data_IF_809936918415
#
_entry.id   IF_809936918415
#
_cell.length_a   1.000
_cell.length_b   1.000
_cell.length_c   1.000
_cell.angle_alpha   90.00
_cell.angle_beta   90.00
_cell.angle_gamma   90.00
#
_symmetry.space_group_name_H-M   'P 1'
#
loop_
_entity.id
_entity.type
_entity.pdbx_description
1 polymer ?
#
# COMPACT_ATOMS: atom_id res chain seq x y z
N UNK A 1 13.18 -11.71 -9.32
CA UNK A 1 12.73 -10.79 -8.92
C UNK A 1 11.90 -10.39 -10.51
N UNK A 2 10.25 -10.59 -9.76
CA UNK A 2 9.20 -10.88 -11.07
C UNK A 2 8.33 -9.23 -11.81
N UNK A 3 9.63 -8.67 -11.97
CA UNK A 3 9.08 -6.88 -12.61
C UNK A 3 8.91 -6.98 -14.28
N UNK A 4 7.71 -6.46 -14.67
CA UNK A 4 7.65 -6.58 -15.89
C UNK A 4 7.18 -5.21 -16.72
N UNK A 5 7.66 -4.85 -17.82
CA UNK A 5 7.31 -3.97 -18.83
C UNK A 5 6.23 -4.35 -19.64
N UNK A 6 5.05 -3.57 -19.33
CA UNK A 6 3.59 -3.97 -20.20
C UNK A 6 3.83 -2.50 -21.13
N UNK A 7 3.68 -2.81 -22.80
CA UNK A 7 3.17 -1.44 -23.73
C UNK A 7 4.17 -0.12 -23.35
N UNK A 8 5.22 -0.81 -23.05
CA UNK A 8 5.91 0.37 -22.94
C UNK A 8 6.08 1.07 -22.25
N UNK A 9 5.56 0.51 -20.87
CA UNK A 9 5.41 0.86 -19.59
C UNK A 9 6.17 0.52 -18.55
N UNK A 10 7.27 1.51 -17.75
CA UNK A 10 8.46 0.63 -16.99
C UNK A 10 8.27 0.74 -15.78
N UNK A 11 8.15 -0.26 -14.51
CA UNK A 11 8.09 0.21 -13.15
C UNK A 11 9.91 0.55 -12.95
N UNK A 12 9.20 2.12 -12.08
CA UNK A 12 10.54 2.99 -11.68
C UNK A 12 10.40 2.63 -9.88
N UNK A 13 11.84 2.09 -9.32
CA UNK A 13 11.91 1.85 -8.08
C UNK A 13 12.68 2.97 -7.34
N UNK A 14 12.26 3.29 -6.21
CA UNK A 14 13.60 4.15 -5.48
C UNK A 14 14.36 3.71 -4.65
N UNK A 15 15.17 4.09 -4.49
CA UNK A 15 16.87 3.58 -3.37
C UNK A 15 16.04 3.22 -2.20
N UNK A 16 16.87 1.93 -1.62
CA UNK A 16 16.66 0.98 -0.81
C UNK A 16 15.29 0.68 -0.45
N UNK A 17 14.70 0.71 -1.30
CA UNK A 17 13.20 -0.09 -1.89
C UNK A 17 13.32 -1.46 -1.26
N UNK A 18 13.23 -2.45 -1.13
CA UNK A 18 12.62 -3.91 -1.69
C UNK A 18 11.76 -4.52 -1.83
N UNK A 19 12.08 -5.30 -2.72
CA UNK A 19 10.95 -5.61 -3.60
C UNK A 19 11.31 -7.24 -3.42
N UNK A 20 10.10 -8.33 -2.57
CA UNK A 20 10.32 -9.85 -2.34
C UNK A 20 10.63 -10.75 -3.72
N UNK A 21 11.25 -11.47 -3.89
CA UNK A 21 11.78 -11.66 -5.16
C UNK A 21 10.31 -12.31 -5.66
N UNK A 22 8.94 -13.13 -4.81
CA UNK A 22 7.72 -13.58 -5.08
C UNK A 22 6.74 -12.54 -5.08
N UNK A 23 7.03 -11.15 -5.24
CA UNK A 23 6.21 -10.02 -5.53
C UNK A 23 6.29 -10.19 -7.18
N UNK A 24 5.24 -9.27 -7.64
CA UNK A 24 5.13 -9.30 -9.05
C UNK A 24 4.42 -7.57 -9.16
N UNK A 25 5.41 -6.64 -10.14
CA UNK A 25 5.05 -5.49 -10.41
C UNK A 25 5.22 -5.25 -12.07
N UNK A 26 4.00 -4.55 -12.43
CA UNK A 26 3.89 -4.83 -13.91
C UNK A 26 3.30 -3.81 -14.37
N UNK A 27 3.78 -2.67 -15.60
CA UNK A 27 3.62 -1.43 -16.24
C UNK A 27 4.12 -0.09 -15.60
N UNK A 28 2.69 0.44 -15.70
CA UNK A 28 3.10 2.08 -15.12
C UNK A 28 3.09 2.12 -13.35
N UNK A 29 4.02 1.60 -12.58
CA UNK A 29 4.27 1.49 -11.72
C UNK A 29 5.32 2.26 -10.92
N UNK A 30 4.98 3.61 -10.19
CA UNK A 30 5.74 4.27 -9.02
C UNK A 30 5.98 3.74 -7.95
N UNK A 31 7.38 3.26 -7.44
CA UNK A 31 7.81 2.93 -5.95
C UNK A 31 8.54 3.85 -5.86
N UNK A 32 8.70 4.69 -4.18
CA UNK A 32 9.22 5.35 -3.74
C UNK A 32 10.18 5.31 -3.18
N UNK A 33 11.29 6.18 -2.07
CA UNK A 33 12.66 5.00 -1.98
C UNK A 33 11.81 4.18 -0.24
N UNK A 34 12.81 3.50 0.17
CA UNK A 34 12.51 2.77 1.36
C UNK A 34 11.23 2.25 1.32
N UNK A 35 10.73 1.96 0.41
CA UNK A 35 9.33 0.73 0.90
C UNK A 35 9.82 -0.70 1.31
N UNK A 36 8.65 -1.34 1.00
CA UNK A 36 8.91 -2.89 1.45
C UNK A 36 7.76 -3.28 0.79
N UNK A 37 7.78 -4.59 -0.03
CA UNK A 37 7.09 -4.91 -1.01
C UNK A 37 6.93 -6.62 -0.70
N UNK A 38 5.79 -6.77 0.31
CA UNK A 38 6.04 -8.51 0.89
C UNK A 38 5.89 -9.34 -0.60
N UNK A 39 6.24 -10.62 -0.01
CA UNK A 39 6.03 -12.11 -0.80
C UNK A 39 4.60 -12.36 -1.40
N UNK A 40 4.47 -12.27 -2.57
CA UNK A 40 3.10 -12.45 -3.30
C UNK A 40 2.29 -11.76 -3.49
N UNK A 41 2.58 -10.31 -3.04
CA UNK A 41 2.32 -8.66 -3.66
C UNK A 41 2.12 -8.86 -4.99
N UNK A 42 0.90 -8.34 -5.53
CA UNK A 42 0.81 -7.91 -6.82
C UNK A 42 0.68 -6.28 -7.43
N UNK A 43 1.41 -5.57 -7.53
CA UNK A 43 0.99 -4.45 -7.97
C UNK A 43 0.89 -4.43 -9.55
N UNK A 44 0.34 -4.01 -10.21
CA UNK A 44 -0.14 -4.67 -11.66
C UNK A 44 -0.93 -3.17 -12.50
N UNK A 45 -0.03 -1.90 -13.13
CA UNK A 45 -0.68 -0.88 -13.73
C UNK A 45 -0.51 -0.94 -14.86
N UNK A 46 -1.70 -2.15 -15.51
CA UNK A 46 -1.93 -2.34 -16.54
C UNK A 46 -2.63 -1.34 -17.15
N UNK A 47 -3.90 -1.01 -16.81
CA UNK A 47 -4.92 -0.34 -16.85
C UNK A 47 -4.94 1.45 -16.37
N UNK A 48 -4.07 1.84 -15.48
CA UNK A 48 -4.24 2.82 -14.43
C UNK A 48 -2.65 2.74 -13.99
N UNK A 49 -2.06 4.14 -13.61
CA UNK A 49 -1.15 4.09 -12.98
C UNK A 49 -1.14 4.05 -11.60
N UNK A 50 0.12 3.47 -10.57
CA UNK A 50 -0.21 3.30 -9.77
C UNK A 50 0.77 3.83 -8.91
N UNK A 51 0.73 5.17 -7.98
CA UNK A 51 1.88 5.71 -7.17
C UNK A 51 2.19 5.34 -5.30
N UNK A 52 3.00 4.85 -5.34
CA UNK A 52 3.59 4.33 -3.71
C UNK A 52 4.23 5.39 -3.35
N UNK A 53 4.13 6.16 -2.44
CA UNK A 53 4.88 6.87 -1.95
C UNK A 53 6.10 6.42 -0.93
N UNK A 54 6.86 7.34 -0.72
CA UNK A 54 8.42 7.04 -0.08
C UNK A 54 8.00 6.48 1.30
N UNK A 55 8.82 5.60 2.27
CA UNK A 55 8.67 4.54 2.85
C UNK A 55 7.53 3.88 3.51
N UNK A 56 6.55 3.79 2.50
CA UNK A 56 5.12 2.88 2.45
C UNK A 56 5.58 1.59 2.57
N UNK A 57 4.75 0.76 3.03
CA UNK A 57 4.75 -0.33 2.45
C UNK A 57 3.45 -1.53 2.06
N UNK A 58 3.82 -1.99 1.54
CA UNK A 58 2.62 -3.09 0.87
C UNK A 58 2.85 -4.40 1.39
N UNK A 59 2.39 -5.22 2.22
CA UNK A 59 2.33 -6.35 3.08
C UNK A 59 2.42 -7.74 1.95
N UNK A 60 2.61 -8.60 2.62
CA UNK A 60 2.30 -10.01 2.20
C UNK A 60 1.33 -10.40 1.00
N UNK A 61 0.80 -10.68 0.05
CA UNK A 61 -0.37 -11.07 -0.42
C UNK A 61 -1.32 -9.52 -1.39
N UNK A 62 -0.69 -8.43 -0.94
CA UNK A 62 -1.45 -7.29 -1.31
C UNK A 62 -1.63 -7.64 -2.67
N UNK A 63 -3.14 -6.95 -3.75
CA UNK A 63 -3.24 -6.65 -4.47
C UNK A 63 -3.60 -5.36 -5.19
N UNK A 64 -2.65 -4.39 -5.43
CA UNK A 64 -3.40 -2.97 -6.42
C UNK A 64 -3.25 -2.93 -7.52
N UNK A 65 -4.65 -2.31 -7.87
CA UNK A 65 -4.95 -2.52 -9.00
C UNK A 65 -5.72 -0.86 -9.39
N UNK A 66 -5.87 -0.45 -10.63
CA UNK A 66 -6.67 0.78 -11.11
C UNK A 66 -7.33 0.50 -12.11
N UNK A 67 -8.36 1.16 -12.00
CA UNK A 67 -9.53 1.03 -13.69
C UNK A 67 -8.74 1.97 -14.65
N UNK A 68 -9.14 1.57 -16.04
CA UNK A 68 -8.34 2.34 -17.10
C UNK A 68 -8.22 3.44 -17.44
N UNK A 69 -7.09 4.12 -17.25
CA UNK A 69 -6.87 5.75 -17.77
C UNK A 69 -7.05 6.64 -16.66
N UNK A 70 -6.46 5.67 -15.24
CA UNK A 70 -7.13 6.32 -13.52
C UNK A 70 -5.68 5.97 -12.94
N UNK A 71 -5.59 6.84 -12.18
CA UNK A 71 -4.73 6.45 -11.01
C UNK A 71 -4.93 6.27 -9.33
N UNK A 72 -4.42 5.51 -9.16
CA UNK A 72 -3.72 4.86 -7.64
C UNK A 72 -2.76 5.55 -6.63
N UNK A 73 -3.03 6.83 -5.81
CA UNK A 73 -1.65 7.24 -5.38
C UNK A 73 -2.16 6.67 -3.75
N UNK A 74 -0.77 6.23 -3.54
CA UNK A 74 -0.36 5.85 -1.97
C UNK A 74 0.76 7.34 -2.07
N UNK A 75 0.41 8.14 -1.04
CA UNK A 75 1.42 9.15 -0.36
C UNK A 75 2.51 8.63 0.72
N UNK A 76 3.03 9.32 1.16
CA UNK A 76 4.08 8.54 2.09
C UNK A 76 3.39 7.95 3.67
N UNK A 77 4.53 7.31 3.44
CA UNK A 77 4.47 6.18 5.09
C UNK A 77 3.08 5.77 5.25
N UNK A 78 2.39 5.21 3.95
CA UNK A 78 1.10 4.80 3.75
C UNK A 78 1.76 3.03 4.16
N UNK A 79 0.63 2.47 5.30
CA UNK A 79 1.07 0.76 5.51
C UNK A 79 -0.69 0.52 4.66
N UNK A 80 0.10 -0.39 3.82
CA UNK A 80 -0.96 -1.76 3.76
C UNK A 80 -0.90 -2.99 3.80
N UNK A 81 -1.67 -3.08 5.05
CA UNK A 81 -1.58 -4.48 5.26
C UNK A 81 -1.81 -5.79 4.77
N UNK A 82 -1.48 -6.74 5.44
CA UNK A 82 -1.45 -8.20 4.62
C UNK A 82 -2.92 -8.46 4.22
N UNK A 83 -2.42 -9.00 2.67
CA UNK A 83 -3.68 -9.63 1.80
C UNK A 83 -4.81 -8.27 1.98
N UNK A 84 -4.32 -6.97 2.04
CA UNK A 84 -5.64 -5.78 1.41
C UNK A 84 -5.39 -5.85 0.11
N UNK A 85 -6.39 -5.43 -0.52
CA UNK A 85 -7.28 -4.99 -2.21
C UNK A 85 -7.03 -3.50 -2.11
N UNK A 86 -6.29 -2.75 -2.80
CA UNK A 86 -6.82 -1.48 -2.83
C UNK A 86 -6.91 -1.68 -4.18
N UNK A 87 -7.93 -0.87 -5.30
CA UNK A 87 -8.55 -0.49 -6.69
C UNK A 87 -8.71 0.80 -6.72
N UNK A 88 -8.03 0.76 -7.55
CA UNK A 88 -7.93 2.96 -7.91
C UNK A 88 -9.10 3.46 -8.51
N UNK A 89 -9.16 4.29 -9.38
CA UNK A 89 -8.54 5.77 -8.96
C UNK A 89 -8.97 5.52 -7.46
N UNK A 90 -7.97 5.84 -6.66
CA UNK A 90 -8.01 6.26 -4.94
C UNK A 90 -6.99 7.09 -4.98
N UNK A 91 -6.71 8.04 -3.34
CA UNK A 91 -5.78 8.88 -2.88
C UNK A 91 -6.17 8.29 -1.50
N UNK A 92 -4.70 7.58 -0.89
CA UNK A 92 -4.75 7.34 0.31
C UNK A 92 -3.33 8.21 0.81
N UNK A 93 -4.14 9.27 1.46
CA UNK A 93 -2.61 10.39 2.21
C UNK A 93 -1.88 9.58 3.62
N UNK A 94 -0.99 10.42 3.45
CA UNK A 94 0.36 10.55 4.67
C UNK A 94 -0.26 9.85 5.28
N UNK A 95 0.99 8.72 5.83
CA UNK A 95 0.17 7.99 7.35
C UNK A 95 -1.00 7.53 7.47
N UNK A 96 -1.61 6.77 6.35
CA UNK A 96 -2.74 5.87 6.80
C UNK A 96 -2.02 4.75 6.71
N UNK A 97 -3.50 3.86 7.84
CA UNK A 97 -3.08 2.41 7.86
C UNK A 97 -4.04 1.76 7.18
N UNK A 98 -4.02 1.25 6.21
CA UNK A 98 -5.18 -0.01 5.46
C UNK A 98 -4.69 -1.43 6.50
N UNK A 99 -5.57 -1.40 7.26
CA UNK A 99 -5.97 -2.74 7.86
C UNK A 99 -5.44 -4.37 7.47
N UNK A 100 -5.31 -5.18 7.71
CA UNK A 100 -4.97 -6.86 6.93
C UNK A 100 -6.24 -7.08 6.44
N UNK A 101 -6.44 -7.52 5.08
CA UNK A 101 -8.04 -8.39 4.48
C UNK A 101 -8.53 -7.26 4.02
N UNK A 102 -8.23 -5.83 4.48
CA UNK A 102 -9.28 -4.59 3.91
C UNK A 102 -9.59 -4.28 2.86
N UNK A 103 -10.12 -3.89 2.10
CA UNK A 103 -10.59 -3.40 0.67
C UNK A 103 -10.80 -2.29 0.57
N UNK A 104 -9.82 -1.42 -0.33
CA UNK A 104 -10.24 -0.38 -0.54
C UNK A 104 -10.70 -0.10 -2.20
N UNK A 105 -12.13 0.80 -2.52
CA UNK A 105 -12.90 0.43 -3.65
C UNK A 105 -12.47 1.72 -4.52
N UNK A 106 -12.35 1.76 -5.47
CA UNK A 106 -12.52 2.93 -6.76
C UNK A 106 -13.14 4.59 -5.86
N UNK A 107 -12.83 5.09 -6.54
CA UNK A 107 -13.18 7.21 -6.06
C UNK A 107 -12.93 7.18 -4.90
N UNK A 108 -12.32 6.36 -4.00
CA UNK A 108 -12.03 7.16 -2.67
C UNK A 108 -11.22 8.16 -2.03
N UNK A 109 -11.44 9.19 -1.08
CA UNK A 109 -9.87 9.24 -0.85
C UNK A 109 -9.93 9.32 1.04
N UNK A 110 -8.59 8.55 1.27
CA UNK A 110 -8.37 8.53 3.03
C UNK A 110 -7.57 9.39 3.33
N UNK A 111 -7.86 10.04 4.45
CA UNK A 111 -7.26 11.45 4.60
C UNK A 111 -6.29 11.22 5.70
N UNK A 112 -5.22 11.74 5.99
CA UNK A 112 -3.73 11.72 6.55
C UNK A 112 -4.10 10.95 7.56
N UNK A 113 -3.29 10.40 8.59
CA UNK A 113 -3.26 9.73 9.84
C UNK A 113 -4.75 9.16 9.56
N UNK A 114 -5.36 8.55 9.38
CA UNK A 114 -6.52 7.50 9.38
C UNK A 114 -6.11 6.11 9.19
N UNK A 115 -7.01 5.81 9.25
CA UNK A 115 -7.04 4.38 9.76
C UNK A 115 -8.24 3.42 8.82
N UNK A 116 -8.38 2.28 8.07
CA UNK A 116 -9.18 1.54 7.88
C UNK A 116 -9.01 0.10 8.43
N UNK A 117 -9.57 -0.34 9.50
CA UNK A 117 -9.72 -1.26 10.23
C UNK A 117 -9.48 -2.54 9.39
N UNK A 118 -8.83 -3.94 10.11
CA UNK A 118 -8.31 -5.22 9.27
C UNK A 118 -10.35 -5.86 9.19
N UNK A 119 -10.13 -5.80 7.87
CA UNK A 119 -11.30 -7.04 7.18
C UNK A 119 -12.29 -6.12 6.82
N UNK A 120 -12.52 -4.72 6.19
CA UNK A 120 -12.84 -3.70 6.70
C UNK A 120 -13.25 -3.23 4.87
N UNK A 121 -14.44 -2.99 4.21
CA UNK A 121 -14.41 -2.61 3.16
C UNK A 121 -15.28 -0.98 3.17
N UNK A 122 -14.25 -0.54 2.29
CA UNK A 122 -14.87 0.90 2.15
C UNK A 122 -15.08 1.09 0.65
N UNK A 123 -16.46 0.97 0.75
CA UNK A 123 -17.19 0.94 -0.92
C UNK A 123 -16.37 2.24 -1.53
N UNK A 124 -16.98 2.11 -3.00
CA UNK A 124 -17.18 3.02 -3.88
C UNK A 124 -16.75 4.93 -3.56
N UNK A 125 -16.68 5.61 -4.01
CA UNK A 125 -17.22 6.97 -3.72
C UNK A 125 -17.13 6.99 -1.59
N UNK A 126 -16.34 6.52 -1.28
CA UNK A 126 -16.70 6.79 -0.29
C UNK A 126 -14.95 7.67 0.55
N UNK A 127 -15.32 8.32 1.58
CA UNK A 127 -13.78 9.10 2.25
C UNK A 127 -13.90 8.55 3.43
N UNK A 128 -12.62 8.46 4.14
CA UNK A 128 -12.48 8.49 5.32
C UNK A 128 -11.40 9.79 5.43
N UNK A 129 -12.21 10.82 6.61
CA UNK A 129 -11.80 12.22 6.98
C UNK A 129 -10.52 11.78 7.93
N UNK A 130 -9.40 12.82 8.13
CA UNK A 130 -8.19 12.51 8.72
C UNK A 130 -8.56 12.76 10.34
N UNK A 131 -7.74 11.94 10.73
CA UNK A 131 -7.45 11.08 12.46
C UNK A 131 -8.98 10.25 12.36
N UNK A 132 -9.66 9.82 11.62
CA UNK A 132 -10.71 8.87 11.74
C UNK A 132 -10.52 7.52 11.52
N UNK A 133 -11.21 6.89 12.27
CA UNK A 133 -10.77 5.01 12.63
C UNK A 133 -12.69 4.92 11.77
N UNK A 134 -12.06 3.96 10.14
CA UNK A 134 -13.48 3.61 9.79
C UNK A 134 -13.66 1.86 9.96
N UNK A 135 -14.85 1.25 10.00
CA UNK A 135 -14.54 -0.22 10.05
C UNK A 135 -15.71 -0.84 9.41
N UNK A 136 -15.47 -1.82 9.16
CA UNK A 136 -17.11 -2.75 9.36
C UNK A 136 -16.98 -2.99 7.59
N UNK A 137 -18.19 -3.48 6.80
CA UNK A 137 -18.54 -3.98 5.83
C UNK A 137 -20.00 -3.68 5.33
N UNK A 138 -20.57 -2.29 4.69
CA UNK A 138 -19.61 -1.33 4.45
C UNK A 138 -18.72 -0.46 5.71
N UNK A 139 -17.56 -0.19 5.71
CA UNK A 139 -17.01 0.67 6.58
C UNK A 139 -17.66 1.44 6.66
N UNK A 140 -17.75 2.12 8.11
CA UNK A 140 -17.91 3.36 8.59
C UNK A 140 -17.39 4.36 9.62
N UNK A 141 -16.69 5.31 9.54
CA UNK A 141 -16.43 6.22 10.73
C UNK A 141 -16.68 5.91 11.84
N UNK A 142 -16.17 5.38 12.93
CA UNK A 142 -16.73 5.12 14.18
C UNK A 142 -15.97 5.40 15.40
N UNK A 143 -14.98 6.11 15.32
CA UNK A 143 -13.98 7.09 16.13
C UNK A 143 -13.31 7.44 15.81
N UNK A 144 -12.34 8.72 16.52
CA UNK A 144 -11.37 9.49 16.39
C UNK A 144 -10.11 8.57 16.29
N UNK A 145 -9.25 8.88 15.69
CA UNK A 145 -7.28 8.33 15.73
C UNK A 145 -7.11 8.77 17.23
N UNK A 146 -6.60 8.30 18.30
CA UNK A 146 -6.31 8.49 19.47
C UNK A 146 -4.53 8.87 19.28
N UNK A 147 -4.05 9.57 20.20
CA UNK A 147 -2.19 9.81 20.22
C UNK A 147 -1.89 8.54 19.97
N UNK A 148 -1.96 7.45 20.85
CA UNK A 148 -1.14 6.28 20.83
C UNK A 148 -1.12 5.23 19.35
N UNK A 149 -2.61 5.68 18.41
CA UNK A 149 -2.54 5.11 17.61
C UNK A 149 -1.35 5.69 16.50
N UNK A 150 -1.49 6.77 16.19
CA UNK A 150 -0.42 8.02 15.98
C UNK A 150 0.70 7.52 16.33
N UNK A 151 2.01 7.17 17.28
CA UNK A 151 2.88 6.81 17.50
C UNK A 151 2.74 5.68 16.70
N UNK A 152 2.16 4.66 17.83
CA UNK A 152 1.90 3.37 16.81
C UNK A 152 1.89 3.07 15.60
N UNK A 153 1.50 3.57 14.75
CA UNK A 153 1.03 3.56 13.56
C UNK A 153 2.87 4.22 12.95
N UNK A 154 3.61 5.10 12.97
CA UNK A 154 4.55 5.75 12.92
C UNK A 154 6.15 4.62 12.91
N UNK A 155 5.88 4.23 14.20
CA UNK A 155 6.47 2.90 14.58
C UNK A 155 6.66 1.92 13.68
N UNK A 156 5.42 0.84 13.83
CA UNK A 156 4.64 0.39 12.58
C UNK A 156 5.35 0.28 11.20
N UNK A 157 5.23 1.61 10.74
CA UNK A 157 5.60 2.07 9.36
C UNK A 157 7.54 2.11 9.33
N UNK A 158 8.04 2.59 10.58
CA UNK A 158 9.71 2.68 10.49
C UNK A 158 10.00 1.33 10.47
N UNK A 159 10.04 0.48 10.91
CA UNK A 159 9.99 -0.88 11.04
C UNK A 159 10.24 -1.95 9.87
N UNK A 160 8.96 -1.71 9.28
CA UNK A 160 9.06 -1.80 7.69
C UNK A 160 10.55 -1.19 6.71
N UNK A 161 10.24 0.09 6.91
CA UNK A 161 11.79 0.75 6.48
C UNK A 161 12.88 0.22 6.32
N UNK A 162 13.08 -0.46 7.96
CA UNK A 162 13.85 -0.67 8.56
C UNK A 162 14.39 -2.15 8.33
N UNK A 163 13.50 -3.08 8.27
CA UNK A 163 12.92 -4.25 7.61
C UNK A 163 13.45 -4.27 6.13
N UNK A 164 13.30 -3.51 4.93
CA UNK A 164 13.71 -3.04 3.84
C UNK A 164 15.01 -3.31 3.59
N UNK A 165 15.72 -2.47 4.29
CA UNK A 165 16.97 -2.01 4.14
C UNK A 165 17.61 -3.62 4.90
N UNK A 166 16.88 -4.39 5.92
CA UNK A 166 17.87 -5.50 6.35
C UNK A 166 17.70 -6.61 5.61
N UNK A 167 16.40 -6.74 4.43
CA UNK A 167 16.21 -7.61 3.63
C UNK A 167 17.12 -7.56 2.17
N UNK A 168 17.40 -5.86 2.00
CA UNK A 168 18.19 -5.74 0.89
C UNK A 168 19.84 -6.86 1.10
N UNK A 169 19.95 -6.91 2.54
CA UNK A 169 21.57 -7.45 2.82
C UNK A 169 21.36 -8.76 3.24
N UNK A 170 20.72 -9.42 4.00
CA UNK A 170 20.34 -10.28 5.19
C UNK A 170 19.16 -11.32 4.44
N UNK A 171 18.68 -11.13 3.60
CA UNK A 171 17.55 -11.71 3.14
C UNK A 171 18.63 -12.99 1.98
N UNK A 172 17.90 -14.21 1.91
CA UNK A 172 19.01 -15.56 1.33
C UNK A 172 18.05 -16.49 1.11
N UNK A 173 17.81 -16.87 -0.22
CA UNK A 173 17.30 -18.11 -0.66
C UNK A 173 18.00 -19.87 -0.27
N UNK A 174 17.67 -20.12 0.35
CA UNK A 174 18.36 -21.55 0.67
C UNK A 174 17.94 -22.56 -0.16
N UNK A 175 19.04 -23.48 -1.09
CA UNK A 175 19.04 -24.27 -2.04
C UNK A 175 19.11 -25.42 -1.33
N UNK A 176 18.42 -26.00 -1.02
CA UNK A 176 18.27 -27.40 -0.69
C UNK A 176 18.27 -28.40 -1.66
#
# INVERSE_FOLDING_TARGET
MAIYEFEGKRPIIGKLSFIHPQAVIIGEVEIGERCYVGAGAVVRGDYGKIVIGNGSNIQENCTLHSEPDTIAILEENVLIGHAAVVHGPCLIKNNVTIGMGAIVSANTEIEQESLLAAGSILPPGKSIPSRKIAMGNPARVVKDVGDYNIVYNQLATKLYQDLAGRCLTGLKLIEE
#
